data_IF_262606923337
#
_entry.id   IF_262606923337
#
_cell.length_a   1.000
_cell.length_b   1.000
_cell.length_c   1.000
_cell.angle_alpha   90.00
_cell.angle_beta   90.00
_cell.angle_gamma   90.00
#
_symmetry.space_group_name_H-M   'P 1'
#
loop_
_entity.id
_entity.type
_entity.pdbx_description
1 polymer ?
#
# COMPACT_ATOMS: atom_id res chain seq x y z
N UNK A 1 -25.03 4.38 -45.71
CA UNK A 1 -24.95 3.77 -44.70
C UNK A 1 -23.93 2.46 -44.25
N UNK A 2 -24.32 1.79 -44.77
CA UNK A 2 -23.43 0.86 -44.21
C UNK A 2 -21.91 0.72 -44.83
N UNK A 3 -21.88 0.65 -45.67
CA UNK A 3 -20.50 1.12 -46.77
C UNK A 3 -19.91 2.26 -45.85
N UNK A 4 -20.12 3.14 -46.03
CA UNK A 4 -19.63 4.61 -45.56
C UNK A 4 -19.41 4.12 -43.90
N UNK A 5 -20.21 3.48 -43.03
CA UNK A 5 -19.58 2.99 -41.53
C UNK A 5 -18.34 2.42 -41.61
N UNK A 6 -18.65 1.21 -42.46
CA UNK A 6 -17.16 0.34 -42.42
C UNK A 6 -16.07 1.41 -43.02
N UNK A 7 -15.76 2.76 -44.16
CA UNK A 7 -14.96 2.90 -44.40
C UNK A 7 -14.47 4.01 -43.12
N UNK A 8 -15.46 4.48 -42.23
CA UNK A 8 -15.25 5.44 -41.01
C UNK A 8 -14.28 4.27 -39.86
N UNK A 9 -14.94 2.97 -40.01
CA UNK A 9 -14.72 1.91 -38.99
C UNK A 9 -12.86 1.38 -39.11
N UNK A 10 -12.35 1.28 -40.44
CA UNK A 10 -11.27 1.56 -41.13
C UNK A 10 -10.16 2.19 -40.92
N UNK A 11 -10.90 3.67 -40.96
CA UNK A 11 -9.80 4.60 -40.61
C UNK A 11 -9.77 5.01 -39.08
N UNK A 12 -10.83 4.12 -38.20
CA UNK A 12 -10.74 4.50 -36.38
C UNK A 12 -9.95 3.07 -36.21
N UNK A 13 -9.39 2.25 -37.21
CA UNK A 13 -8.44 1.01 -37.23
C UNK A 13 -7.36 1.49 -37.16
N UNK A 14 -7.07 2.55 -38.42
CA UNK A 14 -5.72 2.32 -38.40
C UNK A 14 -5.28 3.76 -37.78
N UNK A 15 -6.14 4.72 -37.10
CA UNK A 15 -5.79 5.43 -35.70
C UNK A 15 -5.46 4.90 -34.51
N UNK A 16 -6.13 3.97 -34.26
CA UNK A 16 -6.13 2.75 -33.17
C UNK A 16 -4.12 1.95 -33.16
N UNK A 17 -4.19 2.01 -34.25
CA UNK A 17 -2.93 1.35 -34.85
C UNK A 17 -2.06 2.26 -34.70
N UNK A 18 -1.66 3.70 -34.72
CA UNK A 18 -0.75 4.60 -34.45
C UNK A 18 -1.03 4.94 -33.37
N UNK A 19 -1.74 4.68 -32.47
CA UNK A 19 -1.65 4.84 -31.27
C UNK A 19 -0.76 3.48 -30.59
N UNK A 20 -1.14 2.23 -31.07
CA UNK A 20 -0.21 1.35 -30.33
C UNK A 20 1.24 1.41 -30.61
N UNK A 21 1.61 2.21 -32.26
CA UNK A 21 2.99 2.37 -32.30
C UNK A 21 3.54 3.32 -31.51
N UNK A 22 3.00 4.51 -31.05
CA UNK A 22 3.23 5.41 -30.04
C UNK A 22 3.42 5.40 -28.69
N UNK A 23 2.44 4.01 -28.36
CA UNK A 23 2.98 3.40 -27.04
C UNK A 23 3.75 2.61 -26.95
N UNK A 24 4.82 2.02 -28.14
CA UNK A 24 5.47 0.97 -28.32
C UNK A 24 6.71 1.62 -27.85
N UNK A 25 6.63 2.88 -28.59
CA UNK A 25 7.93 3.89 -28.39
C UNK A 25 7.36 4.79 -27.72
N UNK A 26 6.95 5.01 -26.54
CA UNK A 26 6.80 5.65 -25.20
C UNK A 26 7.82 4.56 -24.29
N UNK A 27 7.18 2.80 -24.33
CA UNK A 27 7.96 1.83 -23.57
C UNK A 27 9.25 1.85 -23.94
N UNK A 28 9.64 2.06 -25.18
CA UNK A 28 11.08 2.02 -25.14
C UNK A 28 12.02 3.15 -24.61
N UNK A 29 11.25 4.48 -24.59
CA UNK A 29 11.79 5.66 -24.05
C UNK A 29 11.84 5.47 -22.68
N UNK A 30 10.90 4.57 -22.20
CA UNK A 30 11.05 4.83 -20.75
C UNK A 30 11.99 3.54 -20.43
N UNK A 31 12.57 2.67 -20.83
CA UNK A 31 13.04 1.51 -20.56
C UNK A 31 14.51 2.20 -20.52
N UNK A 32 14.69 3.32 -21.72
CA UNK A 32 16.25 3.37 -21.36
C UNK A 32 16.12 5.22 -20.29
N UNK A 33 14.93 5.91 -20.24
CA UNK A 33 14.98 6.43 -18.97
C UNK A 33 15.41 5.80 -17.56
N UNK A 34 14.34 4.38 -17.84
CA UNK A 34 14.83 3.31 -16.22
C UNK A 34 16.68 2.87 -15.74
N UNK A 35 17.34 2.83 -17.22
CA UNK A 35 18.64 2.21 -17.25
C UNK A 35 19.35 3.61 -17.08
N UNK A 36 19.11 4.87 -16.93
CA UNK A 36 19.68 6.52 -16.96
C UNK A 36 19.29 6.12 -15.64
N UNK A 37 18.29 6.25 -14.54
CA UNK A 37 17.99 6.26 -13.61
C UNK A 37 18.81 5.45 -12.28
N UNK A 38 18.71 4.38 -13.07
CA UNK A 38 19.51 3.10 -12.26
C UNK A 38 20.47 3.17 -12.44
N UNK A 39 21.47 3.81 -13.11
CA UNK A 39 22.85 4.39 -13.14
C UNK A 39 23.66 5.44 -12.18
N UNK A 40 22.16 6.42 -12.22
CA UNK A 40 22.27 7.38 -11.32
C UNK A 40 21.46 7.28 -10.08
N UNK A 41 20.89 6.57 -9.69
CA UNK A 41 20.56 6.39 -8.09
C UNK A 41 18.69 7.29 -8.20
N UNK A 42 18.29 7.90 -9.31
CA UNK A 42 17.26 8.27 -8.82
C UNK A 42 15.74 8.08 -9.06
N UNK A 43 15.07 8.49 -8.10
CA UNK A 43 13.78 7.55 -7.82
C UNK A 43 12.88 7.35 -9.01
N UNK A 44 12.35 6.42 -9.15
CA UNK A 44 11.49 6.04 -10.15
C UNK A 44 10.14 7.02 -9.99
N UNK A 45 10.08 6.78 -8.83
CA UNK A 45 8.64 7.92 -8.64
C UNK A 45 8.94 9.63 -8.49
N UNK A 46 8.51 10.35 -9.41
CA UNK A 46 9.04 11.86 -8.73
C UNK A 46 7.41 12.94 -9.09
N UNK A 47 6.83 13.01 -7.93
CA UNK A 47 5.46 13.47 -7.89
C UNK A 47 5.27 15.00 -8.86
N UNK A 48 6.12 16.02 -8.49
CA UNK A 48 6.37 17.17 -8.94
C UNK A 48 6.11 16.78 -10.75
N UNK A 49 7.12 15.89 -11.00
CA UNK A 49 7.45 16.02 -12.45
C UNK A 49 6.38 15.10 -13.54
N UNK A 50 5.51 14.26 -12.84
CA UNK A 50 4.62 14.02 -13.18
C UNK A 50 3.01 14.75 -13.15
N UNK A 51 3.49 15.38 -12.01
CA UNK A 51 2.20 16.87 -12.38
C UNK A 51 2.38 17.63 -12.79
N UNK A 52 3.54 18.59 -13.33
CA UNK A 52 3.71 19.04 -14.16
C UNK A 52 3.44 18.38 -16.07
N UNK A 53 3.87 17.17 -16.43
CA UNK A 53 3.75 17.19 -17.05
C UNK A 53 2.45 16.91 -17.51
N UNK A 54 1.44 16.04 -16.70
CA UNK A 54 0.20 16.05 -16.91
C UNK A 54 -0.68 17.26 -16.96
N UNK A 55 -0.75 18.39 -16.05
CA UNK A 55 -0.80 20.02 -16.15
C UNK A 55 -0.69 19.97 -18.01
N UNK A 56 0.74 20.32 -18.01
CA UNK A 56 1.05 21.05 -19.37
C UNK A 56 0.39 19.87 -20.77
N UNK A 57 -0.04 18.69 -20.29
CA UNK A 57 -0.54 17.48 -21.70
C UNK A 57 -2.28 18.00 -21.85
N UNK A 58 -2.68 18.26 -20.42
CA UNK A 58 -4.62 18.85 -20.21
C UNK A 58 -4.28 19.64 -20.94
N UNK A 59 -3.43 20.65 -21.12
CA UNK A 59 -3.53 22.12 -21.39
C UNK A 59 -3.67 21.97 -22.98
N UNK A 60 -2.38 21.63 -23.44
CA UNK A 60 -2.51 20.72 -24.99
C UNK A 60 -3.60 20.38 -25.41
N UNK A 61 -4.44 19.62 -25.09
CA UNK A 61 -5.27 18.52 -25.20
C UNK A 61 -6.92 19.20 -25.54
N UNK A 62 -6.51 20.59 -24.56
CA UNK A 62 -7.69 21.36 -24.33
C UNK A 62 -7.76 22.38 -25.69
N UNK A 63 -6.51 22.58 -26.22
CA UNK A 63 -5.87 23.69 -27.31
C UNK A 63 -6.77 22.92 -28.60
N UNK A 64 -6.58 21.76 -28.67
CA UNK A 64 -7.39 20.78 -29.84
C UNK A 64 -8.40 19.95 -29.95
N UNK A 65 -9.44 20.46 -28.80
CA UNK A 65 -10.33 19.58 -28.67
C UNK A 65 -10.33 18.47 -28.15
N UNK A 66 -9.59 18.00 -27.65
CA UNK A 66 -9.40 16.83 -26.84
C UNK A 66 -9.99 16.85 -24.99
N UNK A 67 -10.72 15.92 -25.04
CA UNK A 67 -10.54 16.59 -23.07
C UNK A 67 -9.51 16.05 -22.60
N UNK A 68 -8.99 16.75 -22.06
CA UNK A 68 -8.19 17.04 -20.70
C UNK A 68 -7.95 15.86 -20.11
N UNK A 69 -9.50 15.35 -19.35
CA UNK A 69 -9.40 14.03 -17.99
C UNK A 69 -8.70 13.03 -19.54
N UNK A 70 -9.51 12.70 -20.81
CA UNK A 70 -9.03 11.61 -21.61
C UNK A 70 -7.48 11.27 -21.57
N UNK A 71 -6.88 11.99 -21.67
CA UNK A 71 -5.35 12.22 -22.01
C UNK A 71 -4.54 11.86 -20.55
N UNK A 72 -5.61 12.49 -19.76
CA UNK A 72 -4.57 12.19 -18.21
C UNK A 72 -4.75 10.94 -18.05
N UNK A 73 -6.07 10.14 -17.98
CA UNK A 73 -6.36 8.70 -18.17
C UNK A 73 -5.28 7.97 -18.59
N UNK A 74 -5.41 8.55 -20.40
CA UNK A 74 -4.34 7.35 -21.16
C UNK A 74 -2.92 7.67 -20.45
N UNK A 75 -2.41 9.02 -20.22
CA UNK A 75 -0.77 8.84 -19.64
C UNK A 75 -0.81 8.60 -17.75
N UNK A 76 -1.83 8.45 -16.97
CA UNK A 76 -1.51 7.61 -16.27
C UNK A 76 -1.89 6.25 -16.18
N UNK A 77 -2.46 5.63 -16.90
CA UNK A 77 -2.28 4.15 -17.42
C UNK A 77 -1.04 3.61 -17.91
N UNK A 78 -0.23 4.63 -18.74
CA UNK A 78 0.79 4.27 -19.36
C UNK A 78 1.67 4.43 -18.52
N UNK A 79 1.60 5.00 -17.71
CA UNK A 79 2.82 5.25 -16.77
C UNK A 79 3.16 4.48 -15.27
N UNK A 80 1.38 3.89 -15.17
CA UNK A 80 1.43 2.61 -14.49
C UNK A 80 2.03 1.34 -14.77
N UNK A 81 1.77 0.43 -16.34
CA UNK A 81 2.49 -0.06 -16.75
C UNK A 81 3.98 0.14 -17.09
N UNK A 82 5.05 1.17 -16.97
CA UNK A 82 5.77 2.01 -16.45
C UNK A 82 6.45 1.16 -15.13
N UNK A 83 5.88 1.67 -14.56
CA UNK A 83 6.27 1.02 -13.10
C UNK A 83 6.08 -0.32 -13.02
N UNK A 84 5.80 -0.90 -13.18
CA UNK A 84 5.46 -2.35 -13.65
C UNK A 84 5.67 -2.91 -13.93
N UNK A 85 6.61 -3.01 -15.35
CA UNK A 85 7.46 -3.59 -15.93
C UNK A 85 9.03 -3.20 -15.83
N UNK A 86 9.22 -1.90 -15.25
CA UNK A 86 10.68 -1.59 -14.50
C UNK A 86 11.18 -2.70 -13.16
N UNK A 87 10.22 -3.99 -12.83
CA UNK A 87 10.38 -5.05 -12.16
C UNK A 87 11.84 -5.60 -12.83
N UNK A 88 11.98 -5.84 -13.82
CA UNK A 88 13.08 -6.79 -14.99
C UNK A 88 14.13 -5.53 -14.99
N UNK A 89 14.48 -4.85 -14.52
CA UNK A 89 15.54 -3.82 -15.19
C UNK A 89 16.61 -3.96 -14.31
N UNK A 90 16.47 -4.40 -12.70
CA UNK A 90 17.17 -3.89 -11.81
C UNK A 90 17.05 -2.11 -11.27
N UNK A 91 17.45 -2.21 -9.87
CA UNK A 91 17.65 -0.94 -9.33
C UNK A 91 19.09 -0.89 -9.37
N UNK A 92 19.60 0.17 -8.75
CA UNK A 92 20.91 0.58 -7.89
C UNK A 92 20.89 0.48 -6.58
N UNK A 93 22.10 -0.15 -6.35
CA UNK A 93 22.59 -0.95 -5.10
C UNK A 93 23.32 0.52 -4.91
N UNK A 94 22.58 1.17 -3.66
CA UNK A 94 23.21 2.45 -2.79
C UNK A 94 23.94 1.78 -2.08
N UNK A 95 24.01 0.56 -1.19
CA UNK A 95 25.27 0.59 -0.67
C UNK A 95 25.94 -1.21 -0.96
N UNK A 96 26.57 -1.14 -1.97
CA UNK A 96 27.41 -2.39 -2.59
C UNK A 96 28.21 -2.78 -1.76
N UNK A 97 28.90 -2.76 -0.92
CA UNK A 97 29.64 -3.37 -0.07
C UNK A 97 28.96 -3.68 1.59
N UNK A 98 27.84 -3.37 1.44
CA UNK A 98 27.16 -3.97 2.57
C UNK A 98 27.14 -5.62 2.05
N UNK A 99 27.09 -6.00 3.49
CA UNK A 99 27.37 -7.42 3.54
C UNK A 99 25.36 -8.68 3.45
N UNK A 100 25.29 -9.50 3.74
CA UNK A 100 24.33 -9.96 3.50
C UNK A 100 23.31 -9.74 4.18
N UNK A 101 22.21 -9.48 3.18
CA UNK A 101 20.32 -9.13 3.92
C UNK A 101 19.91 -10.44 4.11
N UNK A 102 19.79 -10.70 5.74
CA UNK A 102 18.76 -11.58 6.57
C UNK A 102 17.59 -11.20 6.41
N UNK A 103 16.60 -11.85 6.15
CA UNK A 103 15.13 -11.69 6.21
C UNK A 103 14.20 -12.81 6.59
N UNK A 104 13.99 -12.78 8.13
CA UNK A 104 13.20 -13.45 8.91
C UNK A 104 12.54 -13.46 8.77
N UNK A 105 11.71 -14.61 8.14
CA UNK A 105 10.31 -14.80 7.50
C UNK A 105 10.68 -14.80 6.40
N UNK A 106 11.14 -14.42 5.61
CA UNK A 106 11.57 -14.48 3.93
C UNK A 106 10.86 -15.58 2.88
N UNK A 107 10.18 -16.59 3.63
CA UNK A 107 9.38 -17.40 3.04
C UNK A 107 7.65 -16.33 2.94
N UNK A 108 7.49 -15.35 3.70
CA UNK A 108 6.32 -14.98 4.04
C UNK A 108 6.16 -14.33 2.55
N UNK A 109 4.44 -13.46 1.94
CA UNK A 109 4.39 -12.95 0.83
C UNK A 109 5.07 -11.79 0.90
N UNK A 110 5.27 -10.64 2.01
CA UNK A 110 6.22 -9.78 2.47
C UNK A 110 7.49 -9.76 2.55
N UNK A 111 8.21 -10.52 3.41
CA UNK A 111 8.89 -11.01 2.93
C UNK A 111 9.84 -11.49 1.95
N UNK A 112 8.90 -12.12 1.22
CA UNK A 112 9.69 -12.28 -0.30
C UNK A 112 9.19 -11.25 -1.31
N UNK A 113 8.66 -10.38 -0.55
CA UNK A 113 8.45 -8.97 -1.69
C UNK A 113 9.49 -8.21 -1.67
N UNK A 114 10.16 -7.96 -0.59
CA UNK A 114 11.51 -7.47 0.07
C UNK A 114 12.21 -8.19 0.01
N UNK A 115 12.42 -9.70 -0.10
CA UNK A 115 13.81 -10.06 -1.17
C UNK A 115 13.96 -10.02 -2.37
N UNK A 116 12.83 -10.20 -2.73
CA UNK A 116 12.60 -9.88 -4.83
C UNK A 116 13.62 -8.21 -4.34
N UNK A 117 13.17 -7.43 -4.31
CA UNK A 117 13.52 -6.23 -4.07
C UNK A 117 14.75 -5.81 -4.08
N UNK A 118 15.61 -6.51 -2.99
CA UNK A 118 16.35 -6.38 -3.10
C UNK A 118 17.67 -6.98 -3.69
N UNK A 119 17.33 -8.60 -4.28
CA UNK A 119 18.27 -8.61 -5.14
C UNK A 119 17.75 -8.23 -6.56
N UNK A 120 17.03 -7.40 -6.56
CA UNK A 120 17.02 -6.87 -8.03
C UNK A 120 17.78 -5.21 -8.27
N UNK A 121 18.21 -5.19 -6.49
CA UNK A 121 19.38 -3.86 -6.43
C UNK A 121 20.52 -4.41 -6.29
N UNK A 122 20.93 -5.78 -6.39
CA UNK A 122 22.33 -6.59 -6.36
C UNK A 122 22.33 -6.95 -5.13
N UNK A 123 21.57 -6.62 -3.77
CA UNK A 123 22.13 -7.52 -3.04
C UNK A 123 22.28 -9.00 -2.62
N UNK A 124 23.20 -9.75 -2.06
CA UNK A 124 23.10 -11.37 -1.59
C UNK A 124 22.08 -11.04 -0.52
N UNK A 125 21.07 -11.65 -0.82
CA UNK A 125 19.99 -12.14 0.14
C UNK A 125 19.75 -13.20 1.08
N UNK A 126 19.87 -13.75 1.67
CA UNK A 126 19.70 -14.57 2.73
C UNK A 126 18.07 -15.04 3.44
N UNK A 127 17.47 -16.36 3.64
CA UNK A 127 16.42 -16.95 4.33
C UNK A 127 16.74 -17.30 5.51
N UNK A 128 15.97 -16.38 6.67
CA UNK A 128 15.68 -17.18 7.58
C UNK A 128 14.58 -17.69 7.92
N UNK A 129 14.21 -18.86 7.48
CA UNK A 129 12.86 -19.54 7.92
C UNK A 129 12.54 -19.97 9.43
N UNK A 130 10.75 -20.38 9.34
CA UNK A 130 10.91 -21.20 10.72
C UNK A 130 11.17 -22.72 11.35
N UNK A 131 11.81 -23.17 10.26
CA UNK A 131 12.83 -24.54 10.07
C UNK A 131 14.03 -24.53 9.96
N UNK A 132 14.94 -23.34 10.29
CA UNK A 132 16.27 -23.24 9.70
C UNK A 132 16.96 -22.22 10.96
N UNK A 133 15.95 -22.31 11.99
CA UNK A 133 16.57 -21.53 13.27
C UNK A 133 18.12 -22.79 14.18
N UNK A 134 17.99 -23.92 13.49
CA UNK A 134 19.66 -24.83 13.91
C UNK A 134 20.69 -24.36 13.63
N UNK A 135 20.32 -23.58 12.20
CA UNK A 135 21.42 -22.75 11.61
C UNK A 135 21.90 -21.26 11.45
N UNK A 136 20.75 -20.51 12.30
CA UNK A 136 20.42 -19.04 12.70
C UNK A 136 21.62 -18.54 12.76
N UNK A 137 22.56 -18.80 13.66
CA UNK A 137 24.33 -18.37 13.79
C UNK A 137 24.88 -18.06 12.41
N UNK A 138 24.54 -19.57 11.35
CA UNK A 138 25.65 -19.51 10.02
C UNK A 138 24.81 -18.53 9.65
N UNK A 139 23.59 -18.38 8.93
CA UNK A 139 23.05 -17.25 8.34
C UNK A 139 23.00 -15.79 9.18
N UNK A 140 23.12 -15.66 9.88
CA UNK A 140 22.84 -14.30 10.71
C UNK A 140 24.45 -13.95 10.52
N UNK A 141 25.99 -14.57 10.24
CA UNK A 141 27.26 -14.68 10.68
C UNK A 141 27.17 -13.61 9.31
N UNK A 142 28.30 -12.25 9.61
CA UNK A 142 28.66 -11.63 8.82
C UNK A 142 27.15 -10.60 7.97
N UNK A 143 26.01 -10.66 8.78
CA UNK A 143 25.00 -9.84 8.32
C UNK A 143 25.15 -8.84 8.55
N UNK A 144 24.70 -8.13 7.06
CA UNK A 144 24.82 -6.03 7.22
C UNK A 144 23.74 -5.33 7.59
N UNK A 145 22.26 -6.40 7.28
CA UNK A 145 20.96 -6.12 7.02
C UNK A 145 20.17 -7.14 7.32
N UNK A 146 19.55 -7.14 8.85
CA UNK A 146 18.07 -7.75 9.10
C UNK A 146 16.85 -7.57 9.41
N UNK A 147 16.19 -8.24 8.60
CA UNK A 147 14.41 -8.05 8.21
C UNK A 147 13.84 -8.67 8.79
N UNK A 148 12.83 -8.15 9.90
CA UNK A 148 12.24 -9.02 10.55
C UNK A 148 10.96 -9.14 10.06
N UNK A 149 10.17 -10.07 9.32
CA UNK A 149 8.99 -9.66 8.40
C UNK A 149 8.33 -11.03 9.19
N UNK A 150 8.25 -11.68 10.45
CA UNK A 150 6.82 -12.58 11.20
C UNK A 150 5.72 -12.10 11.32
N UNK A 151 4.81 -12.95 12.10
CA UNK A 151 3.40 -12.72 12.60
C UNK A 151 3.78 -11.72 13.72
N UNK A 152 3.05 -11.02 13.85
CA UNK A 152 2.86 -10.15 15.04
C UNK A 152 3.10 -10.54 16.22
N UNK A 153 2.33 -11.84 16.42
CA UNK A 153 2.73 -11.79 18.09
C UNK A 153 3.45 -13.15 18.15
N UNK A 154 4.44 -13.14 17.23
CA UNK A 154 5.89 -13.99 17.08
C UNK A 154 6.99 -12.95 17.11
N UNK A 155 6.65 -11.78 16.69
CA UNK A 155 7.95 -10.88 16.42
C UNK A 155 8.72 -10.41 17.73
N UNK A 156 8.33 -10.08 18.85
CA UNK A 156 9.10 -10.13 19.67
C UNK A 156 9.74 -11.45 20.72
N UNK A 157 9.98 -12.61 20.37
CA UNK A 157 10.18 -13.72 20.80
C UNK A 157 10.91 -14.35 19.79
N UNK A 158 10.97 -14.10 17.89
CA UNK A 158 11.47 -14.03 16.98
C UNK A 158 12.72 -12.89 17.23
N UNK A 159 12.62 -12.00 17.75
CA UNK A 159 13.45 -10.49 17.97
C UNK A 159 14.91 -11.22 19.36
N UNK A 160 14.48 -11.77 20.10
CA UNK A 160 14.82 -12.12 20.99
C UNK A 160 15.88 -13.08 21.02
N UNK A 161 15.66 -14.02 20.14
CA UNK A 161 16.41 -14.85 19.67
C UNK A 161 17.99 -14.59 18.36
N UNK A 162 17.39 -13.25 17.86
CA UNK A 162 18.86 -12.94 17.35
C UNK A 162 20.04 -12.66 17.88
N UNK A 163 20.36 -12.62 19.23
CA UNK A 163 21.54 -12.34 19.68
C UNK A 163 23.17 -12.20 19.29
N UNK A 164 23.43 -12.90 17.72
CA UNK A 164 24.69 -12.94 17.70
C UNK A 164 24.92 -11.98 16.51
N UNK A 165 24.27 -11.27 16.56
CA UNK A 165 24.25 -10.18 15.16
C UNK A 165 25.58 -9.23 15.38
N UNK A 166 26.04 -9.51 14.39
CA UNK A 166 27.24 -8.06 13.85
C UNK A 166 26.91 -6.92 14.22
N UNK A 167 27.81 -6.26 15.51
CA UNK A 167 27.20 -4.67 15.79
C UNK A 167 27.54 -3.42 15.09
N UNK A 168 27.71 -3.74 13.79
CA UNK A 168 27.42 -2.49 12.70
C UNK A 168 26.16 -3.30 11.70
N UNK A 169 25.29 -4.13 12.41
CA UNK A 169 24.73 -4.77 11.48
C UNK A 169 23.28 -3.50 12.12
N UNK A 170 22.56 -3.56 10.65
CA UNK A 170 21.42 -2.95 10.62
C UNK A 170 20.07 -4.37 11.27
N UNK A 171 19.73 -4.04 12.01
CA UNK A 171 18.63 -4.36 12.47
C UNK A 171 16.75 -3.81 12.07
N UNK A 172 16.02 -4.39 11.34
CA UNK A 172 14.75 -3.71 11.09
C UNK A 172 13.53 -4.83 10.93
N UNK A 173 12.60 -4.16 11.33
CA UNK A 173 10.66 -4.90 11.35
C UNK A 173 10.25 -4.26 9.93
N UNK A 174 9.40 -5.63 9.35
CA UNK A 174 8.13 -4.34 8.73
C UNK A 174 6.98 -5.12 9.68
N UNK A 175 6.17 -4.99 10.62
CA UNK A 175 5.25 -5.34 11.52
C UNK A 175 4.30 -4.09 11.16
N UNK A 176 3.01 -4.56 11.65
CA UNK A 176 2.05 -3.47 11.65
C UNK A 176 1.88 -2.57 12.77
N UNK A 177 2.46 -3.03 13.76
CA UNK A 177 2.93 -2.09 15.09
C UNK A 177 4.24 -2.01 15.44
N UNK A 178 4.42 -0.59 15.88
CA UNK A 178 5.91 0.06 15.81
C UNK A 178 6.16 -0.14 17.42
N UNK A 179 5.69 0.46 18.67
CA UNK A 179 6.46 0.40 20.16
C UNK A 179 6.78 -0.77 20.40
N UNK A 180 6.35 -1.62 20.19
CA UNK A 180 6.82 -2.89 20.89
C UNK A 180 7.87 -3.49 20.16
N UNK A 181 7.72 -3.64 19.05
CA UNK A 181 8.86 -4.71 18.62
C UNK A 181 9.83 -3.73 17.93
N UNK A 182 9.95 -1.85 18.35
CA UNK A 182 11.08 -1.25 17.90
C UNK A 182 11.64 -1.57 19.15
N UNK A 183 11.43 -1.39 20.58
CA UNK A 183 11.43 -1.68 21.92
C UNK A 183 12.51 -2.95 21.72
N UNK A 184 11.73 -4.23 21.29
CA UNK A 184 12.20 -5.23 21.52
C UNK A 184 13.77 -5.70 20.95
N UNK A 185 13.47 -4.50 19.65
CA UNK A 185 15.10 -4.38 18.35
C UNK A 185 16.00 -3.88 19.31
N UNK A 186 15.56 -2.56 20.25
CA UNK A 186 16.43 -1.82 20.83
C UNK A 186 17.00 -2.42 21.80
N UNK A 187 16.58 -3.57 22.51
CA UNK A 187 16.94 -4.28 23.87
C UNK A 187 17.95 -5.35 23.91
N UNK A 188 17.57 -5.92 22.37
CA UNK A 188 18.42 -6.79 21.75
C UNK A 188 19.91 -6.62 20.95
N UNK A 189 19.50 -5.49 20.41
CA UNK A 189 20.82 -5.33 19.51
C UNK A 189 21.44 -4.04 19.95
N UNK A 190 22.75 -4.00 20.21
CA UNK A 190 23.49 -2.73 20.57
C UNK A 190 23.73 -1.76 19.91
N UNK A 191 23.55 -2.10 18.16
CA UNK A 191 24.01 -1.16 16.95
C UNK A 191 22.57 -0.69 16.40
N UNK A 192 22.68 -0.22 15.18
CA UNK A 192 21.74 0.47 13.95
C UNK A 192 20.45 -0.36 14.53
N UNK A 193 19.32 0.52 14.82
CA UNK A 193 17.63 0.38 14.51
C UNK A 193 17.17 0.82 14.33
N UNK A 194 16.27 0.37 13.17
CA UNK A 194 15.00 1.27 13.01
C UNK A 194 13.75 0.73 12.62
N UNK A 195 12.64 1.01 13.10
CA UNK A 195 10.92 -0.14 12.62
C UNK A 195 10.59 0.73 11.63
N UNK A 196 10.25 -0.16 10.48
CA UNK A 196 9.16 0.03 9.60
C UNK A 196 7.99 -0.66 9.26
N UNK A 197 6.85 -0.04 8.79
CA UNK A 197 5.69 -0.22 8.61
C UNK A 197 5.25 0.20 7.32
N UNK A 198 5.57 -1.04 6.14
CA UNK A 198 4.67 -0.78 4.60
C UNK A 198 3.15 -0.91 4.69
N UNK A 199 2.92 0.72 4.26
CA UNK A 199 1.28 0.85 4.09
C UNK A 199 0.24 0.06 3.02
N UNK A 200 1.02 -1.53 3.01
CA UNK A 200 0.44 -1.94 1.78
C UNK A 200 0.81 -3.48 1.89
N UNK A 201 0.00 -4.15 1.02
CA UNK A 201 -0.03 -5.87 1.04
C UNK A 201 1.14 -5.82 0.07
N UNK A 202 1.46 -7.49 0.02
CA UNK A 202 2.45 -7.99 -0.85
C UNK A 202 2.21 -8.01 -2.12
N UNK A 203 0.34 -7.86 -2.98
CA UNK A 203 -0.02 -7.69 -4.06
C UNK A 203 0.37 -7.05 -4.76
N UNK A 204 1.11 -5.55 -4.52
CA UNK A 204 1.05 -4.57 -4.98
C UNK A 204 2.22 -4.33 -6.47
N UNK A 205 1.49 -4.19 -7.90
CA UNK A 205 2.65 -4.57 -8.75
C UNK A 205 4.18 -3.40 -9.05
N UNK A 206 3.85 -2.50 -8.08
CA UNK A 206 5.06 -1.51 -7.46
C UNK A 206 4.97 -1.00 -6.19
N UNK A 207 6.12 -0.67 -5.78
CA UNK A 207 6.23 0.51 -4.39
C UNK A 207 5.99 2.00 -5.15
N UNK A 208 6.07 2.13 -6.35
CA UNK A 208 5.58 3.25 -6.66
C UNK A 208 4.50 4.30 -5.89
N UNK A 209 4.16 4.72 -5.51
CA UNK A 209 3.29 5.85 -4.74
C UNK A 209 3.02 4.99 -3.83
N UNK A 210 3.63 4.21 -2.98
CA UNK A 210 3.24 3.21 -2.06
C UNK A 210 4.08 3.87 -1.09
N UNK A 211 2.84 4.00 0.28
CA UNK A 211 3.64 4.59 1.77
C UNK A 211 4.49 3.59 2.58
N UNK A 212 5.45 4.18 3.17
CA UNK A 212 6.21 3.33 4.25
C UNK A 212 6.89 4.58 5.64
N UNK A 213 5.72 3.89 6.46
CA UNK A 213 6.10 4.63 7.89
C UNK A 213 7.65 3.58 8.44
N UNK A 214 8.18 4.48 8.99
CA UNK A 214 9.64 4.74 9.57
C UNK A 214 9.45 5.16 11.14
N UNK A 215 9.89 4.77 12.11
CA UNK A 215 10.32 5.22 13.54
C UNK A 215 11.53 4.88 14.07
N UNK A 216 12.47 5.94 14.16
CA UNK A 216 14.22 5.99 14.36
C UNK A 216 14.05 5.04 15.60
N UNK A 217 15.00 4.48 15.49
CA UNK A 217 15.39 3.59 16.86
C UNK A 217 16.77 4.23 17.52
N UNK A 218 18.13 3.15 16.80
CA UNK A 218 19.29 3.73 16.69
C UNK A 218 20.43 4.16 15.69
N UNK A 219 21.05 4.81 15.83
CA UNK A 219 21.86 4.94 14.39
C UNK A 219 21.40 5.44 13.04
N UNK A 220 21.01 6.27 12.89
CA UNK A 220 19.93 6.73 11.92
C UNK A 220 20.76 6.85 11.08
N UNK A 221 22.07 7.87 11.19
CA UNK A 221 22.96 7.78 10.06
C UNK A 221 23.74 6.14 9.08
N UNK A 222 23.51 5.30 9.97
CA UNK A 222 24.16 4.23 9.36
C UNK A 222 23.36 3.52 8.36
N UNK A 223 21.56 3.74 8.84
CA UNK A 223 20.76 3.38 7.65
C UNK A 223 19.90 4.28 7.22
N UNK A 224 20.34 5.59 7.16
CA UNK A 224 19.81 6.58 5.66
C UNK A 224 19.81 5.68 4.01
N UNK A 225 21.22 5.11 4.19
CA UNK A 225 20.93 4.43 2.73
C UNK A 225 20.09 3.68 2.18
N UNK A 226 19.84 2.87 3.56
CA UNK A 226 18.12 1.84 3.13
C UNK A 226 16.70 2.99 2.65
N UNK A 227 16.59 3.41 3.97
CA UNK A 227 15.80 4.29 3.24
C UNK A 227 15.58 5.27 2.26
N UNK A 228 16.68 5.55 1.41
CA UNK A 228 16.91 5.79 0.36
C UNK A 228 16.58 5.34 -0.64
N UNK A 229 17.00 3.77 -0.31
CA UNK A 229 16.78 2.41 -1.49
C UNK A 229 15.41 2.82 -1.80
N UNK A 230 14.62 2.85 -0.78
CA UNK A 230 13.21 2.56 -0.23
C UNK A 230 12.48 3.55 -1.71
N UNK A 231 12.94 4.78 -1.32
CA UNK A 231 12.89 5.39 -2.13
C UNK A 231 13.32 5.90 -3.79
N UNK A 232 14.13 5.12 -3.86
CA UNK A 232 14.80 4.85 -5.02
C UNK A 232 13.81 3.64 -6.19
N UNK A 233 12.92 2.77 -4.97
CA UNK A 233 11.85 1.72 -5.60
C UNK A 233 10.89 2.62 -5.69
N UNK A 234 10.48 3.56 -5.57
CA UNK A 234 9.48 4.95 -5.51
C UNK A 234 8.69 4.80 -4.48
N UNK A 235 8.91 4.07 -3.20
CA UNK A 235 8.11 4.49 -2.28
C UNK A 235 8.40 5.81 -1.76
N UNK A 236 7.31 5.94 -0.98
CA UNK A 236 6.87 7.46 -0.49
C UNK A 236 7.06 6.75 1.11
N UNK A 237 8.29 7.86 1.79
CA UNK A 237 8.46 7.35 3.12
C UNK A 237 8.29 8.90 3.64
N UNK A 238 7.43 7.92 5.46
CA UNK A 238 6.45 9.05 6.57
C UNK A 238 7.40 8.80 7.52
N UNK A 239 7.86 9.48 8.03
CA UNK A 239 9.13 9.49 9.60
C UNK A 239 7.56 9.76 10.81
N UNK A 240 7.89 8.35 11.67
CA UNK A 240 6.59 9.04 12.77
C UNK A 240 7.44 8.20 14.04
N UNK A 241 7.04 8.85 14.87
CA UNK A 241 7.38 7.99 16.38
C UNK A 241 6.50 7.02 16.64
N UNK A 242 7.17 5.79 17.15
CA UNK A 242 6.35 4.63 17.07
C UNK A 242 5.54 4.62 18.17
N UNK A 243 5.25 5.35 19.12
CA UNK A 243 3.66 5.49 20.09
C UNK A 243 2.81 6.37 18.83
N UNK A 244 3.23 7.63 18.31
CA UNK A 244 2.10 8.14 17.40
C UNK A 244 2.06 7.26 16.42
N UNK A 245 2.47 6.73 15.63
CA UNK A 245 2.37 5.84 14.47
C UNK A 245 1.54 4.66 15.31
N UNK A 246 1.40 4.20 16.47
CA UNK A 246 0.38 3.06 16.65
C UNK A 246 -1.04 3.37 17.45
N UNK A 247 -0.92 4.81 17.83
CA UNK A 247 -2.03 5.75 18.47
C UNK A 247 -2.89 5.56 16.69
N UNK A 248 -2.35 6.40 15.57
CA UNK A 248 -2.87 6.24 14.64
C UNK A 248 -3.64 5.32 14.17
N UNK A 249 -2.64 4.37 14.37
CA UNK A 249 -3.58 2.69 13.59
C UNK A 249 -3.93 2.03 14.26
N UNK A 250 -4.53 2.67 15.52
CA UNK A 250 -6.10 2.64 16.51
C UNK A 250 -7.07 2.98 15.66
N UNK A 251 -6.85 4.15 14.69
CA UNK A 251 -8.19 4.31 14.08
C UNK A 251 -8.06 3.98 12.38
N UNK A 252 -6.61 4.11 11.97
CA UNK A 252 -6.62 3.55 10.91
C UNK A 252 -6.70 2.34 10.21
N UNK A 253 -6.07 1.50 11.15
CA UNK A 253 -6.55 -0.44 11.27
C UNK A 253 -7.43 -0.80 12.16
N UNK A 254 -7.27 -0.69 13.50
CA UNK A 254 -7.86 -1.57 14.21
C UNK A 254 -9.66 -1.78 14.69
N UNK A 255 -9.98 -0.19 14.31
CA UNK A 255 -11.27 0.43 14.25
C UNK A 255 -11.74 -0.15 13.01
N UNK A 256 -11.08 0.57 12.40
CA UNK A 256 -11.43 0.45 10.28
C UNK A 256 -11.63 -1.37 10.12
N UNK A 257 -10.53 -2.18 10.56
CA UNK A 257 -10.90 -3.62 10.35
C UNK A 257 -12.18 -4.33 11.27
N UNK A 258 -12.00 -3.74 12.87
CA UNK A 258 -13.08 -4.52 13.47
C UNK A 258 -14.72 -3.79 12.95
N UNK A 259 -14.69 -3.44 12.45
CA UNK A 259 -16.00 -2.36 11.84
C UNK A 259 -16.07 -3.55 10.70
N UNK A 260 -15.36 -3.56 9.68
CA UNK A 260 -15.54 -4.51 8.92
C UNK A 260 -15.76 -5.55 8.73
N UNK A 261 -15.19 -6.17 10.09
CA UNK A 261 -15.32 -7.60 10.50
C UNK A 261 -16.83 -7.49 11.07
N UNK A 262 -16.93 -6.63 11.73
CA UNK A 262 -18.43 -7.01 12.64
C UNK A 262 -19.96 -7.02 11.68
N UNK A 263 -19.64 -5.74 10.45
CA UNK A 263 -20.67 -5.53 9.33
C UNK A 263 -20.74 -7.20 8.66
N UNK A 264 -19.42 -7.70 7.83
CA UNK A 264 -19.39 -9.00 7.43
C UNK A 264 -19.87 -10.10 8.16
N UNK A 265 -19.88 -10.08 9.67
CA UNK A 265 -20.19 -11.05 10.55
C UNK A 265 -21.92 -11.19 10.61
N UNK A 266 -22.33 -9.69 10.62
CA UNK A 266 -23.57 -9.20 10.82
C UNK A 266 -24.24 -10.00 9.26
N UNK A 267 -24.07 -9.97 7.82
CA UNK A 267 -24.18 -10.12 6.44
C UNK A 267 -24.12 -11.72 6.80
N UNK A 268 -23.22 -12.73 7.66
CA UNK A 268 -23.20 -13.66 7.42
C UNK A 268 -24.08 -14.47 8.37
N UNK A 269 -25.15 -13.63 9.35
CA UNK A 269 -25.67 -13.93 9.71
C UNK A 269 -27.19 -13.95 9.32
N UNK A 270 -27.82 -12.89 9.06
CA UNK A 270 -28.65 -12.45 8.30
C UNK A 270 -28.72 -13.01 6.90
N UNK A 271 -27.58 -13.82 6.51
CA UNK A 271 -27.36 -14.81 5.04
C UNK A 271 -28.19 -14.00 3.91
N UNK A 272 -28.54 -13.20 3.55
CA UNK A 272 -28.89 -12.89 2.47
C UNK A 272 -28.43 -13.32 1.03
N UNK A 273 -28.75 -13.61 -0.13
CA UNK A 273 -28.46 -14.00 -1.56
C UNK A 273 -27.37 -12.91 -2.11
N UNK A 274 -26.38 -12.94 -2.11
CA UNK A 274 -25.39 -12.26 -2.16
C UNK A 274 -24.84 -12.11 -4.22
N UNK A 275 -25.31 -12.98 -4.57
CA UNK A 275 -25.80 -12.87 -6.27
C UNK A 275 -27.06 -11.84 -6.79
N UNK A 276 -27.91 -12.42 -5.70
CA UNK A 276 -29.11 -10.82 -6.09
C UNK A 276 -29.00 -9.84 -5.32
N UNK A 277 -28.05 -9.69 -4.09
CA UNK A 277 -28.18 -8.14 -3.99
C UNK A 277 -27.13 -6.95 -4.46
N UNK A 278 -25.86 -8.09 -4.97
CA UNK A 278 -25.13 -7.34 -6.98
C UNK A 278 -25.86 -7.40 -7.99
N UNK A 279 -26.77 -7.76 -8.59
CA UNK A 279 -27.58 -7.19 -9.09
C UNK A 279 -28.33 -6.17 -8.81
N UNK A 280 -29.01 -6.11 -7.83
CA UNK A 280 -29.65 -4.63 -7.66
C UNK A 280 -28.86 -3.62 -7.17
N UNK A 281 -27.60 -3.86 -6.94
CA UNK A 281 -26.31 -3.09 -6.80
C UNK A 281 -26.06 -1.96 -7.63
N UNK A 282 -25.71 -0.45 -7.22
CA UNK A 282 -25.12 0.48 -7.73
C UNK A 282 -23.47 0.18 -7.90
N UNK A 283 -22.70 0.41 -8.70
CA UNK A 283 -20.85 0.35 -8.93
C UNK A 283 -20.74 1.04 -7.38
N UNK A 284 -20.86 1.83 -6.61
CA UNK A 284 -20.48 1.73 -5.24
C UNK A 284 -21.35 0.82 -4.45
N UNK A 285 -22.42 0.29 -4.03
CA UNK A 285 -22.33 -0.37 -3.57
C UNK A 285 -22.07 -1.81 -4.01
N UNK A 286 -22.12 -2.40 -4.88
CA UNK A 286 -20.92 -3.18 -5.36
C UNK A 286 -19.60 -3.59 -4.30
N UNK A 287 -18.59 -1.63 -5.03
CA UNK A 287 -17.68 -1.48 -4.10
C UNK A 287 -17.76 -1.63 -2.51
N UNK A 288 -18.60 -1.19 -1.96
CA UNK A 288 -18.78 -1.24 -0.42
C UNK A 288 -18.99 -2.91 0.15
N UNK A 289 -19.34 -3.69 -0.50
CA UNK A 289 -19.67 -4.97 0.03
C UNK A 289 -18.21 -5.99 -0.60
N UNK A 290 -17.43 -5.43 -1.64
CA UNK A 290 -15.96 -5.72 -1.85
C UNK A 290 -15.39 -5.45 -0.93
N UNK A 291 -15.45 -4.50 -0.66
CA UNK A 291 -14.04 -3.87 0.62
C UNK A 291 -14.50 -4.57 1.95
N UNK A 292 -15.46 -5.25 2.37
CA UNK A 292 -15.56 -5.91 3.32
C UNK A 292 -15.58 -7.51 2.83
N UNK A 293 -16.33 -7.82 1.61
CA UNK A 293 -15.28 -9.56 1.17
C UNK A 293 -13.86 -9.63 1.27
N UNK A 294 -13.44 -8.55 0.79
CA UNK A 294 -11.90 -8.57 1.08
C UNK A 294 -10.96 -8.57 2.17
N UNK A 295 -11.30 -8.54 3.10
CA UNK A 295 -10.91 -8.74 4.53
C UNK A 295 -11.13 -9.99 4.71
N UNK A 296 -12.29 -10.79 4.72
CA UNK A 296 -12.23 -12.26 4.76
C UNK A 296 -11.32 -13.78 3.84
N UNK A 297 -10.50 -12.72 2.95
CA UNK A 297 -9.94 -13.40 1.98
C UNK A 297 -8.09 -13.66 2.31
N UNK A 298 -8.15 -12.73 3.30
CA UNK A 298 -6.83 -12.33 3.77
C UNK A 298 -6.52 -13.08 5.32
N UNK A 299 -5.62 -13.85 5.78
CA UNK A 299 -5.07 -13.80 7.04
C UNK A 299 -5.92 -13.21 8.56
N UNK A 300 -6.70 -14.37 9.04
CA UNK A 300 -7.43 -13.62 10.20
C UNK A 300 -6.37 -13.14 11.52
N UNK A 301 -5.23 -14.01 11.31
CA UNK A 301 -4.33 -13.99 12.54
C UNK A 301 -3.87 -12.37 12.80
N UNK A 302 -3.67 -11.91 11.51
CA UNK A 302 -2.76 -10.83 11.20
C UNK A 302 -4.11 -10.10 11.76
N UNK A 303 -4.78 -9.86 11.28
CA UNK A 303 -6.01 -8.50 12.01
C UNK A 303 -6.30 -8.78 13.46
N UNK A 304 -6.70 -10.10 13.82
CA UNK A 304 -6.27 -10.63 15.43
C UNK A 304 -5.36 -10.11 16.18
N UNK A 305 -4.38 -10.17 15.66
CA UNK A 305 -2.75 -9.32 16.34
C UNK A 305 -3.03 -8.17 16.19
N UNK A 306 -3.47 -7.77 15.21
CA UNK A 306 -3.38 -5.70 14.83
C UNK A 306 -4.56 -5.42 16.23
N UNK A 307 -5.99 -5.98 16.21
CA UNK A 307 -6.88 -5.10 16.88
C UNK A 307 -6.63 -5.73 18.29
N UNK A 308 -5.68 -7.18 18.84
CA UNK A 308 -5.66 -7.02 19.96
C UNK A 308 -4.59 -6.88 20.47
N UNK A 309 -3.48 -5.94 19.90
CA UNK A 309 -2.38 -5.59 20.09
C UNK A 309 -2.06 -4.50 21.28
N UNK A 310 -3.33 -3.81 21.66
CA UNK A 310 -2.94 -3.19 22.49
C UNK A 310 -4.57 -2.89 23.02
N UNK A 311 -4.60 -2.50 24.72
CA UNK A 311 -6.24 -2.00 25.54
C UNK A 311 -6.59 -1.07 24.64
N UNK A 312 -5.55 0.21 24.04
CA UNK A 312 -6.55 1.14 23.60
C UNK A 312 -7.38 0.88 22.58
N UNK A 313 -6.84 0.05 21.51
CA UNK A 313 -7.89 -0.08 20.43
C UNK A 313 -9.20 -0.73 20.43
N UNK A 314 -9.10 -1.56 22.25
CA UNK A 314 -10.28 -2.53 22.48
C UNK A 314 -11.03 -1.26 23.37
N UNK A 315 -10.56 -0.16 23.68
CA UNK A 315 -10.93 0.70 24.03
C UNK A 315 -11.84 1.88 23.02
N UNK A 316 -10.96 2.04 21.69
CA UNK A 316 -11.60 2.48 20.78
C UNK A 316 -12.60 1.75 20.39
N UNK A 317 -12.69 0.84 20.08
CA UNK A 317 -13.90 -0.22 19.68
C UNK A 317 -15.30 0.12 20.66
N UNK A 318 -15.01 -0.17 21.92
CA UNK A 318 -16.38 0.08 22.75
C UNK A 318 -16.62 1.53 22.93
N UNK A 319 -16.11 3.04 22.50
CA UNK A 319 -16.59 3.83 22.23
C UNK A 319 -17.18 4.03 20.88
N UNK A 320 -16.45 3.38 19.89
CA UNK A 320 -17.54 3.39 18.45
C UNK A 320 -18.66 3.00 18.75
N UNK A 321 -18.84 1.78 20.07
CA UNK A 321 -19.77 1.27 19.92
C UNK A 321 -21.11 1.79 20.80
N UNK A 322 -20.56 2.75 21.93
CA UNK A 322 -21.48 3.80 22.49
C UNK A 322 -22.11 4.82 21.41
N UNK A 323 -21.01 5.19 20.59
CA UNK A 323 -21.53 6.06 19.54
C UNK A 323 -22.90 5.35 18.62
N UNK A 324 -22.50 4.19 18.45
CA UNK A 324 -23.26 3.69 17.64
C UNK A 324 -24.94 3.37 18.14
N UNK A 325 -24.76 3.10 19.63
CA UNK A 325 -25.82 2.76 20.12
C UNK A 325 -26.61 4.54 20.31
N UNK A 326 -25.92 5.67 20.92
CA UNK A 326 -26.29 6.71 20.48
C UNK A 326 -27.15 7.49 19.30
N UNK A 327 -26.33 6.82 17.98
CA UNK A 327 -26.87 7.31 16.66
C UNK A 327 -28.30 6.06 16.91
N UNK A 328 -28.24 5.36 16.85
CA UNK A 328 -29.58 4.16 17.35
C UNK A 328 -30.65 5.28 17.82
N UNK A 329 -30.69 5.32 19.11
CA UNK A 329 -31.44 6.40 20.03
C UNK A 329 -32.19 7.42 18.80
N UNK A 330 -31.75 8.10 18.08
CA UNK A 330 -32.01 9.26 16.92
C UNK A 330 -33.04 7.93 16.26
N UNK A 331 -32.96 7.44 15.74
CA UNK A 331 -33.92 5.83 15.32
C UNK A 331 -34.91 5.52 15.61
N UNK A 332 -34.91 5.04 16.80
CA UNK A 332 -35.96 4.75 17.63
C UNK A 332 -36.97 6.31 18.09
N UNK A 333 -36.66 7.24 18.39
CA UNK A 333 -36.91 9.03 18.33
C UNK A 333 -37.28 9.02 17.11
N UNK A 334 -37.49 8.20 15.97
CA UNK A 334 -37.79 8.52 14.46
C UNK A 334 -37.32 10.16 14.44
N UNK A 335 -36.35 10.69 15.15
CA UNK A 335 -36.06 12.10 15.30
C UNK A 335 -35.46 12.47 13.99
N UNK A 336 -36.10 13.08 12.82
CA UNK A 336 -35.37 13.49 11.71
C UNK A 336 -34.07 14.56 11.96
N UNK A 337 -34.60 15.43 12.36
CA UNK A 337 -34.37 16.93 12.57
C UNK A 337 -33.20 16.85 13.26
N UNK A 338 -32.78 15.70 14.61
CA UNK A 338 -31.33 15.60 14.99
C UNK A 338 -30.58 14.69 13.92
N UNK A 339 -30.95 13.67 13.34
CA UNK A 339 -30.66 12.80 12.21
C UNK A 339 -29.55 13.79 11.84
N UNK A 340 -30.07 14.59 10.77
CA UNK A 340 -29.83 15.88 10.14
C UNK A 340 -28.77 17.36 10.91
N UNK A 341 -28.99 17.07 11.80
CA UNK A 341 -28.08 18.29 12.93
C UNK A 341 -26.57 17.25 13.26
N UNK A 342 -27.13 16.25 13.51
CA UNK A 342 -25.58 15.34 13.42
C UNK A 342 -25.03 14.77 12.38
N UNK A 343 -25.45 14.57 11.54
CA UNK A 343 -24.86 14.81 9.92
C UNK A 343 -24.06 15.91 9.94
N UNK A 344 -24.99 17.25 9.57
CA UNK A 344 -23.85 18.16 9.25
C UNK A 344 -22.89 18.85 10.13
N UNK A 345 -22.79 18.18 11.54
CA UNK A 345 -21.81 18.30 12.31
C UNK A 345 -20.65 17.45 12.09
N UNK A 346 -21.01 16.40 11.83
CA UNK A 346 -20.12 15.24 11.09
C UNK A 346 -19.49 15.52 9.48
N UNK A 347 -20.17 16.28 8.95
CA UNK A 347 -19.83 17.42 7.67
C UNK A 347 -19.14 18.17 7.99
N UNK A 348 -18.92 19.00 8.75
CA UNK A 348 -18.04 20.26 8.99
C UNK A 348 -16.90 20.07 10.04
N UNK A 349 -16.75 18.89 10.11
CA UNK A 349 -15.37 17.94 11.09
C UNK A 349 -14.74 17.58 10.09
N UNK A 350 -15.41 17.31 8.98
CA UNK A 350 -14.72 16.76 7.73
C UNK A 350 -14.07 17.55 6.96
N UNK A 351 -15.01 18.80 7.06
CA UNK A 351 -14.63 20.08 6.15
C UNK A 351 -14.29 19.98 4.29
N UNK A 352 -13.72 20.26 4.10
CA UNK A 352 -13.27 20.02 2.67
C UNK A 352 -13.15 18.62 1.98
N UNK A 353 -12.62 17.54 3.14
CA UNK A 353 -12.28 16.64 2.49
C UNK A 353 -13.41 15.96 1.94
N UNK A 354 -14.63 16.24 2.85
CA UNK A 354 -16.51 15.35 2.40
C UNK A 354 -16.46 15.62 1.22
N UNK A 355 -16.18 16.64 0.03
CA UNK A 355 -16.22 16.84 -0.91
C UNK A 355 -14.72 16.72 -1.81
N UNK A 356 -13.70 16.19 -1.54
CA UNK A 356 -13.13 16.02 -1.87
C UNK A 356 -13.01 14.22 -2.31
N UNK A 357 -13.24 13.61 -1.19
CA UNK A 357 -13.90 12.18 -1.26
C UNK A 357 -14.53 11.66 -2.12
N UNK A 358 -15.88 12.87 -2.00
CA UNK A 358 -16.78 12.26 -2.94
C UNK A 358 -16.23 12.74 -4.50
N UNK A 359 -15.35 13.42 -4.76
CA UNK A 359 -14.75 13.45 -6.16
C UNK A 359 -13.52 12.74 -6.42
N UNK A 360 -13.13 12.42 -5.52
CA UNK A 360 -12.20 10.98 -5.78
C UNK A 360 -13.21 9.91 -5.72
N UNK A 361 -14.27 9.84 -5.01
CA UNK A 361 -14.62 7.95 -5.19
C UNK A 361 -15.38 7.99 -6.77
N UNK A 362 -15.76 9.05 -6.70
CA UNK A 362 -16.71 9.51 -8.23
C UNK A 362 -15.78 8.76 -9.43
N UNK A 363 -14.26 9.19 -9.32
CA UNK A 363 -13.37 8.84 -10.15
C UNK A 363 -13.00 7.38 -9.95
N UNK A 364 -12.44 6.81 -8.64
CA UNK A 364 -12.65 5.58 -8.83
C UNK A 364 -13.42 4.69 -9.23
N UNK A 365 -14.62 5.01 -9.10
CA UNK A 365 -15.98 4.45 -9.48
C UNK A 365 -16.07 4.12 -11.19
N UNK A 366 -16.10 5.51 -11.63
CA UNK A 366 -15.71 5.37 -13.21
C UNK A 366 -14.83 4.34 -13.74
N UNK A 367 -13.63 4.34 -13.28
CA UNK A 367 -12.69 2.98 -14.19
C UNK A 367 -12.98 2.25 -13.41
N UNK A 368 -13.58 1.47 -12.25
CA UNK A 368 -14.33 0.11 -12.27
C UNK A 368 -15.44 -0.14 -12.78
N UNK A 369 -16.58 0.96 -13.20
CA UNK A 369 -17.07 0.67 -14.08
C UNK A 369 -16.56 0.30 -15.64
N UNK A 370 -15.72 0.63 -15.91
CA UNK A 370 -15.24 0.27 -17.33
C UNK A 370 -14.81 -1.11 -17.30
N UNK A 371 -14.45 -1.71 -16.64
CA UNK A 371 -13.51 -3.02 -16.24
C UNK A 371 -14.96 -4.39 -16.12
N UNK A 372 -16.04 -3.86 -15.85
CA UNK A 372 -17.55 -4.63 -15.34
C UNK A 372 -18.15 -4.73 -17.20
N UNK A 373 -18.59 -6.15 -18.07
CA UNK A 373 -18.49 -6.93 -19.03
C UNK A 373 -20.23 -7.08 -18.35
N UNK A 374 -21.31 -6.67 -18.56
CA UNK A 374 -22.30 -6.77 -18.80
C UNK A 374 -22.88 -7.82 -20.28
N UNK A 375 -22.40 -8.57 -20.23
CA UNK A 375 -22.76 -10.08 -21.10
C UNK A 375 -24.26 -10.85 -20.55
#
# INVERSE_FOLDING_TARGET
MAVELNELRDQIDAVDKQMLDLLAQRLALVEKVGEVKSEHGLPIYVPEREATMLASRRQEAEKIGVPPQLIEDILRRTMRESYASEKDSGFKCLNPELRSVVIVGGNGQLGGLFGRMFKLSGYEVKILGSQDWDKADEILDNAGLVVVTVPIHLTEGVIAKLGNLPSDCILCDLTSIKSKPLQAMMNMHQGPVVGLHPMFGPDVPSLAKQVIVYSDGRGSESYQWLLNQFGIWGASLCQMDAAEHDHGMTLIQALRHFTSFAYGLHLSKENPNIDQLLKLSSPIYRLEIAMVGRLFAQDPNLYGDIILSSDENIEMIRRFHSRFGEALEILDGKDKAKFVDSFNQVSDWFGDYSQQFLQESQNLLKQAHDSIHRG
#
